data_IF_414013824749
#
_entry.id   IF_414013824749
#
_cell.length_a   1.000
_cell.length_b   1.000
_cell.length_c   1.000
_cell.angle_alpha   90.00
_cell.angle_beta   90.00
_cell.angle_gamma   90.00
#
_symmetry.space_group_name_H-M   'P 1'
#
loop_
_entity.id
_entity.type
_entity.pdbx_description
1 polymer ?
#
# COMPACT_ATOMS: atom_id res chain seq x y z
N UNK A 1 -35.08 -21.85 -9.40
CA UNK A 1 -34.08 -21.98 -9.22
C UNK A 1 -33.10 -21.18 -8.68
N UNK A 2 -32.98 -21.48 -7.34
CA UNK A 2 -31.90 -20.49 -6.21
C UNK A 2 -30.65 -20.79 -5.93
N UNK A 3 -30.08 -19.61 -5.97
CA UNK A 3 -28.86 -19.16 -5.13
C UNK A 3 -27.38 -19.71 -5.33
N UNK A 4 -27.48 -20.51 -6.80
CA UNK A 4 -26.29 -21.19 -7.29
C UNK A 4 -25.13 -20.65 -7.78
N UNK A 5 -25.33 -19.26 -7.87
CA UNK A 5 -24.44 -18.37 -8.70
C UNK A 5 -23.51 -17.41 -7.94
N UNK A 6 -23.75 -17.59 -6.51
CA UNK A 6 -23.17 -16.97 -5.45
C UNK A 6 -21.63 -17.59 -5.43
N UNK A 7 -21.82 -19.14 -4.95
CA UNK A 7 -20.97 -20.08 -5.03
C UNK A 7 -19.59 -19.74 -6.16
N UNK A 8 -19.60 -19.25 -7.41
CA UNK A 8 -19.06 -18.95 -8.16
C UNK A 8 -17.98 -17.42 -8.25
N UNK A 9 -18.50 -16.76 -7.42
CA UNK A 9 -18.06 -15.41 -7.07
C UNK A 9 -17.58 -15.72 -6.04
N UNK A 10 -17.04 -16.69 -5.03
CA UNK A 10 -16.38 -16.97 -3.98
C UNK A 10 -14.29 -16.67 -4.87
N UNK A 11 -14.26 -17.87 -5.72
CA UNK A 11 -13.00 -17.77 -5.83
C UNK A 11 -12.54 -16.32 -7.10
N UNK A 12 -13.54 -15.70 -7.48
CA UNK A 12 -13.09 -14.63 -8.04
C UNK A 12 -13.26 -13.54 -6.90
N UNK A 13 -13.72 -13.28 -6.07
CA UNK A 13 -13.52 -12.19 -4.48
C UNK A 13 -12.14 -12.56 -4.29
N UNK A 14 -11.62 -14.05 -3.74
CA UNK A 14 -10.71 -13.96 -3.21
C UNK A 14 -9.13 -14.15 -4.33
N UNK A 15 -9.42 -14.36 -5.35
CA UNK A 15 -8.07 -13.60 -6.62
C UNK A 15 -8.22 -12.26 -6.17
N UNK A 16 -9.46 -11.30 -6.44
CA UNK A 16 -9.39 -10.08 -6.60
C UNK A 16 -8.74 -9.54 -5.25
N UNK A 17 -8.82 -10.47 -4.32
CA UNK A 17 -8.69 -10.01 -2.83
C UNK A 17 -6.92 -10.17 -3.11
N UNK A 18 -6.57 -11.61 -3.42
CA UNK A 18 -4.98 -11.82 -2.75
C UNK A 18 -4.14 -10.76 -4.19
N UNK A 19 -4.81 -10.63 -5.00
CA UNK A 19 -4.08 -9.67 -6.53
C UNK A 19 -4.27 -8.32 -6.09
N UNK A 20 -5.24 -7.47 -4.80
CA UNK A 20 -4.73 -6.44 -4.04
C UNK A 20 -4.14 -6.35 -2.81
N UNK A 21 -4.51 -6.86 -2.15
CA UNK A 21 -4.17 -6.89 -0.61
C UNK A 21 -2.54 -7.40 -0.56
N UNK A 22 -2.10 -8.86 -1.29
CA UNK A 22 -0.88 -9.47 -1.44
C UNK A 22 0.18 -8.17 -1.75
N UNK A 23 0.64 -6.90 -3.12
CA UNK A 23 1.02 -6.76 -3.17
C UNK A 23 0.97 -5.52 -2.28
N UNK A 24 -0.30 -5.10 -2.14
CA UNK A 24 -0.09 -3.74 -0.51
C UNK A 24 0.12 -4.63 0.74
N UNK A 25 0.03 -5.73 0.79
CA UNK A 25 0.69 -6.31 1.86
C UNK A 25 2.45 -6.21 2.04
N UNK A 26 3.29 -6.50 0.79
CA UNK A 26 4.36 -6.34 0.07
C UNK A 26 5.03 -5.26 0.64
N UNK A 27 4.06 -3.76 0.12
CA UNK A 27 4.44 -2.39 0.01
C UNK A 27 4.60 -1.91 1.64
N UNK A 28 3.57 -2.44 2.51
CA UNK A 28 3.89 -2.45 3.58
C UNK A 28 4.99 -2.88 4.75
N UNK A 29 5.48 -4.70 4.02
CA UNK A 29 6.78 -5.16 4.48
C UNK A 29 7.71 -4.58 4.31
N UNK A 30 8.04 -4.26 3.32
CA UNK A 30 8.97 -2.77 2.32
C UNK A 30 9.48 -1.62 2.94
N UNK A 31 8.09 -1.22 3.97
CA UNK A 31 8.33 -0.40 4.30
C UNK A 31 8.61 0.01 5.52
N UNK A 32 8.76 -1.25 6.45
CA UNK A 32 9.22 -1.43 7.51
C UNK A 32 10.42 -2.55 7.08
N UNK A 33 11.27 -2.80 6.09
CA UNK A 33 12.43 -3.06 6.37
C UNK A 33 13.28 -2.52 5.33
N UNK A 34 14.74 -2.97 5.95
CA UNK A 34 15.31 -2.62 4.70
C UNK A 34 16.40 -3.49 4.07
N UNK A 35 17.18 -3.35 2.95
CA UNK A 35 18.04 -4.18 2.37
C UNK A 35 19.26 -3.65 2.47
N UNK A 36 20.19 -4.59 3.27
CA UNK A 36 21.80 -4.35 3.12
C UNK A 36 22.05 -4.35 1.77
N UNK A 37 23.07 -3.28 2.00
CA UNK A 37 23.62 -3.88 0.09
C UNK A 37 24.80 -4.53 0.30
N UNK A 38 25.48 -4.95 1.38
CA UNK A 38 26.52 -6.66 0.93
C UNK A 38 25.98 -7.60 1.59
N UNK A 39 25.30 -7.96 1.94
CA UNK A 39 25.04 -9.08 2.42
C UNK A 39 23.71 -9.77 2.74
N UNK A 40 23.88 -11.05 1.76
CA UNK A 40 22.40 -12.09 2.05
C UNK A 40 21.20 -11.77 2.75
N UNK A 41 19.86 -11.20 2.05
CA UNK A 41 18.83 -11.99 2.65
C UNK A 41 18.79 -11.71 4.46
N UNK A 42 19.24 -10.42 4.70
CA UNK A 42 18.89 -10.09 6.65
C UNK A 42 17.55 -9.48 5.96
N UNK A 43 16.31 -9.73 6.32
CA UNK A 43 15.68 -8.92 6.85
C UNK A 43 15.77 -7.32 7.83
N UNK A 44 16.43 -6.99 8.02
CA UNK A 44 16.47 -5.81 9.16
C UNK A 44 15.20 -4.91 9.48
N UNK A 45 14.01 -5.24 10.39
CA UNK A 45 13.55 -4.67 10.78
C UNK A 45 13.91 -2.98 11.20
N UNK A 46 13.59 -1.89 9.98
CA UNK A 46 13.79 -0.19 10.55
C UNK A 46 12.80 0.42 10.02
N UNK A 47 12.91 1.75 10.94
CA UNK A 47 11.91 2.42 10.72
C UNK A 47 12.28 4.12 9.81
N UNK A 48 13.44 3.78 9.58
CA UNK A 48 14.28 4.20 8.40
C UNK A 48 13.70 5.19 7.59
N UNK A 49 13.10 4.30 6.64
CA UNK A 49 12.08 4.88 5.17
C UNK A 49 11.05 5.42 5.54
N UNK A 50 10.08 5.47 6.74
CA UNK A 50 9.25 6.37 7.51
C UNK A 50 9.74 7.72 8.05
N UNK A 51 10.74 7.82 8.30
CA UNK A 51 11.09 9.06 8.69
C UNK A 51 11.71 9.78 7.60
N UNK A 52 11.98 9.27 5.95
CA UNK A 52 11.81 9.98 5.14
C UNK A 52 10.59 10.39 4.49
N UNK A 53 9.54 9.71 5.14
CA UNK A 53 8.09 10.58 4.57
C UNK A 53 7.73 11.40 5.47
N UNK A 54 8.15 11.85 6.95
CA UNK A 54 8.10 13.26 7.89
C UNK A 54 8.85 13.98 7.39
N UNK A 55 9.75 14.15 6.20
CA UNK A 55 10.75 15.22 5.82
C UNK A 55 9.33 16.14 5.14
N UNK A 56 10.48 17.17 5.34
CA UNK A 56 9.15 18.82 4.72
C UNK A 56 8.63 18.82 3.62
N UNK A 57 9.66 18.29 2.38
CA UNK A 57 9.06 18.21 1.21
C UNK A 57 8.27 17.18 0.64
N UNK A 58 7.89 16.01 1.75
CA UNK A 58 7.10 14.63 0.98
C UNK A 58 5.85 15.84 1.66
N UNK A 59 5.49 16.08 3.30
CA UNK A 59 4.90 16.40 3.82
C UNK A 59 3.94 17.96 2.83
N UNK A 60 4.81 18.62 2.28
CA UNK A 60 4.41 19.64 0.90
C UNK A 60 3.52 18.74 0.45
N UNK A 61 4.24 17.91 -0.40
CA UNK A 61 3.57 17.20 -1.73
C UNK A 61 2.16 17.06 -1.20
N UNK A 62 1.82 16.15 0.34
CA UNK A 62 1.05 15.56 0.87
C UNK A 62 -0.03 16.58 0.80
N UNK A 63 0.50 17.67 1.51
CA UNK A 63 -0.93 19.14 1.85
C UNK A 63 -1.18 19.95 0.19
N UNK A 64 -0.33 19.99 -0.54
CA UNK A 64 -0.78 19.96 -1.99
C UNK A 64 -2.10 19.19 -2.71
N UNK A 65 -1.75 18.02 -2.56
CA UNK A 65 -2.01 16.75 -3.29
C UNK A 65 -3.95 16.78 -2.60
N UNK A 66 -3.90 17.01 -0.94
CA UNK A 66 -4.76 17.31 -0.31
C UNK A 66 -5.83 18.46 -0.81
N UNK A 67 -5.14 19.52 -0.59
CA UNK A 67 -5.41 20.99 -1.06
C UNK A 67 -6.35 20.62 -2.52
N UNK A 68 -5.66 20.08 -3.55
CA UNK A 68 -5.86 19.72 -4.96
C UNK A 68 -7.29 18.80 -4.88
N UNK A 69 -6.97 18.16 -4.76
CA UNK A 69 -8.42 17.19 -4.07
C UNK A 69 -9.89 17.26 -3.38
N UNK A 70 -9.43 18.44 -2.39
CA UNK A 70 -10.48 19.05 -1.44
C UNK A 70 -10.88 20.20 -2.51
N UNK A 71 -10.57 21.39 -3.43
CA UNK A 71 -11.20 22.64 -4.59
C UNK A 71 -11.69 21.14 -5.79
N UNK A 72 -10.79 19.83 -5.91
CA UNK A 72 -11.44 19.66 -7.45
C UNK A 72 -13.06 18.92 -6.52
N UNK A 73 -12.84 18.97 -5.63
CA UNK A 73 -14.43 18.05 -4.60
C UNK A 73 -15.61 19.01 -5.09
N UNK A 74 -14.63 20.31 -4.41
CA UNK A 74 -16.14 21.42 -4.24
C UNK A 74 -16.55 21.92 -5.12
N UNK A 75 -15.62 22.20 -5.95
CA UNK A 75 -15.46 23.05 -7.65
C UNK A 75 -16.22 22.13 -8.73
#
# INVERSE_FOLDING_TARGET
MKDRTKYFAYPYVLWIFLFIALPAFLVLLYSITTKESNGLTTIHFTLENFKKFFLPIYLNILWDSIYLAAISTII
#
